data_IF_201875117907
#
_entry.id   IF_201875117907
#
_cell.length_a   1.000
_cell.length_b   1.000
_cell.length_c   1.000
_cell.angle_alpha   90.00
_cell.angle_beta   90.00
_cell.angle_gamma   90.00
#
_symmetry.space_group_name_H-M   'P 1'
#
loop_
_entity.id
_entity.type
_entity.pdbx_description
1 polymer ?
#
# COMPACT_ATOMS: atom_id res chain seq x y z
N UNK A 1 -7.08 0.60 46.21
CA UNK A 1 -8.04 0.51 44.76
C UNK A 1 -6.52 0.22 43.78
N UNK A 2 -7.05 -0.97 42.96
CA UNK A 2 -5.70 -1.56 42.16
C UNK A 2 -5.54 -1.07 40.81
N UNK A 3 -4.36 -0.87 40.45
CA UNK A 3 -3.93 0.57 39.09
C UNK A 3 -4.61 -0.97 37.88
N UNK A 4 -5.43 -0.84 38.02
CA UNK A 4 -6.66 -1.91 36.60
C UNK A 4 -6.01 -1.93 35.44
N UNK A 5 -4.90 -2.29 34.48
CA UNK A 5 -4.48 -2.41 33.66
C UNK A 5 -5.21 -1.64 32.11
N UNK A 6 -4.43 -0.34 31.64
CA UNK A 6 -5.49 0.17 30.69
C UNK A 6 -6.43 -1.02 29.24
N UNK A 7 -5.29 -2.26 29.08
CA UNK A 7 -5.86 -3.59 28.79
C UNK A 7 -7.49 -3.82 29.85
N UNK A 8 -7.49 -3.79 30.43
CA UNK A 8 -9.11 -4.45 31.04
C UNK A 8 -9.79 -3.59 31.02
N UNK A 9 -9.71 -2.12 31.27
CA UNK A 9 -10.20 -0.73 31.10
C UNK A 9 -10.85 -0.84 29.75
N UNK A 10 -10.51 -1.54 28.20
CA UNK A 10 -10.84 -1.37 26.99
C UNK A 10 -11.81 -2.67 26.90
N UNK A 11 -11.71 -3.51 27.60
CA UNK A 11 -12.46 -5.24 27.60
C UNK A 11 -14.32 -4.71 28.35
N UNK A 12 -14.12 -3.80 28.73
CA UNK A 12 -15.21 -3.33 29.11
C UNK A 12 -16.04 -2.31 28.52
N UNK A 13 -15.34 -1.50 27.46
CA UNK A 13 -16.34 -0.36 26.60
C UNK A 13 -16.37 -1.01 25.58
N UNK A 14 -16.17 -2.41 25.13
CA UNK A 14 -16.40 -3.18 24.10
C UNK A 14 -16.92 -4.37 24.44
N UNK A 15 -18.39 -4.43 24.18
CA UNK A 15 -19.38 -5.67 24.60
C UNK A 15 -19.03 -6.37 22.84
N UNK A 16 -17.87 -6.99 22.83
CA UNK A 16 -17.84 -8.38 22.44
C UNK A 16 -16.78 -8.48 20.58
N UNK A 17 -16.22 -7.95 20.83
CA UNK A 17 -15.15 -8.32 19.82
C UNK A 17 -13.50 -7.73 19.78
N UNK A 18 -13.02 -8.18 20.92
CA UNK A 18 -11.48 -7.58 21.29
C UNK A 18 -10.60 -8.67 21.08
N UNK A 19 -10.07 -8.38 20.39
CA UNK A 19 -8.47 -9.38 19.94
C UNK A 19 -7.91 -10.24 21.07
N UNK A 20 -7.69 -11.10 20.91
CA UNK A 20 -7.26 -11.44 22.44
C UNK A 20 -5.84 -11.08 22.76
N UNK A 21 -5.20 -11.44 23.71
CA UNK A 21 -3.58 -11.51 23.53
C UNK A 21 -2.72 -12.45 22.82
N UNK A 22 -3.24 -13.21 22.70
CA UNK A 22 -2.84 -14.36 22.03
C UNK A 22 -2.56 -13.93 20.09
N UNK A 23 -4.12 -13.85 20.22
CA UNK A 23 -4.28 -13.33 18.71
C UNK A 23 -3.46 -12.29 17.96
N UNK A 24 -2.92 -11.23 18.53
CA UNK A 24 -2.01 -9.96 19.06
C UNK A 24 -1.07 -10.43 18.46
N UNK A 25 -0.51 -11.09 19.49
CA UNK A 25 0.97 -11.75 20.04
C UNK A 25 1.23 -12.98 18.40
N UNK A 26 0.15 -13.40 17.40
CA UNK A 26 0.03 -14.25 16.75
C UNK A 26 0.35 -12.95 15.07
N UNK A 27 -0.74 -11.90 15.20
CA UNK A 27 -0.42 -10.73 14.34
C UNK A 27 1.29 -10.23 14.46
N UNK A 28 1.49 -9.80 15.84
CA UNK A 28 2.30 -9.30 15.74
C UNK A 28 4.12 -10.24 15.08
N UNK A 29 3.98 -11.50 15.50
CA UNK A 29 4.85 -12.38 14.53
C UNK A 29 4.82 -12.24 13.35
N UNK A 30 3.55 -12.64 12.64
CA UNK A 30 2.96 -12.83 10.99
C UNK A 30 3.95 -11.02 10.98
N UNK A 31 3.66 -10.04 11.05
CA UNK A 31 4.02 -9.07 10.93
C UNK A 31 5.83 -8.80 10.99
N UNK A 32 6.49 -9.55 11.82
CA UNK A 32 7.73 -9.65 12.05
C UNK A 32 8.21 -10.57 10.92
N UNK A 33 7.57 -11.35 10.62
CA UNK A 33 8.19 -12.75 9.57
C UNK A 33 7.82 -12.03 8.02
N UNK A 34 6.74 -10.96 8.17
CA UNK A 34 6.64 -10.48 6.65
C UNK A 34 7.61 -9.22 6.73
N UNK A 35 8.17 -8.45 7.65
CA UNK A 35 9.35 -7.91 7.31
C UNK A 35 10.31 -8.45 7.31
N UNK A 36 10.68 -9.32 7.11
CA UNK A 36 12.02 -10.52 6.84
C UNK A 36 12.69 -10.54 8.52
N UNK A 37 11.86 -10.12 9.18
CA UNK A 37 12.27 -10.68 11.11
C UNK A 37 11.69 -12.09 11.36
N UNK A 38 12.99 -12.95 12.29
CA UNK A 38 12.21 -13.94 12.59
C UNK A 38 10.99 -13.23 13.48
N UNK A 39 10.24 -14.45 14.21
CA UNK A 39 9.17 -14.58 15.23
C UNK A 39 9.32 -14.05 16.32
N UNK A 40 10.25 -14.31 17.20
CA UNK A 40 11.41 -13.60 18.09
C UNK A 40 11.18 -11.69 18.58
N UNK A 41 11.06 -11.47 17.11
CA UNK A 41 10.75 -9.86 17.09
C UNK A 41 9.20 -9.26 17.65
N UNK A 42 8.12 -10.39 17.42
CA UNK A 42 6.93 -10.20 17.57
C UNK A 42 6.96 -9.27 19.08
N UNK A 43 7.51 -9.33 19.88
CA UNK A 43 7.31 -8.44 21.38
C UNK A 43 8.13 -7.14 20.92
N UNK A 44 8.97 -6.59 20.48
CA UNK A 44 9.42 -5.50 19.40
C UNK A 44 8.04 -5.04 18.58
N UNK A 45 7.25 -5.82 18.16
CA UNK A 45 6.78 -4.82 16.84
C UNK A 45 5.19 -4.69 18.16
N UNK A 46 4.99 -5.90 18.71
CA UNK A 46 3.87 -4.90 20.17
C UNK A 46 4.20 -4.25 20.89
N UNK A 47 5.41 -3.69 21.13
CA UNK A 47 5.36 -2.75 21.69
C UNK A 47 5.68 -1.55 20.65
N UNK A 48 5.82 -1.57 19.71
CA UNK A 48 5.96 -0.38 19.09
C UNK A 48 4.59 0.02 18.59
N UNK A 49 3.34 -1.06 18.95
CA UNK A 49 1.88 -1.01 18.37
C UNK A 49 1.44 -0.74 19.41
N UNK A 50 1.82 -0.73 20.61
CA UNK A 50 1.16 -0.41 21.78
C UNK A 50 1.70 1.04 22.53
N UNK A 51 2.23 1.51 21.82
CA UNK A 51 3.17 2.72 22.46
C UNK A 51 2.08 4.02 23.46
N UNK A 52 2.34 4.60 24.45
CA UNK A 52 1.37 5.35 24.89
C UNK A 52 1.18 6.43 23.39
N UNK A 53 2.10 6.93 22.67
CA UNK A 53 1.99 8.34 22.09
C UNK A 53 1.65 6.94 20.19
N UNK A 54 0.64 7.12 20.06
CA UNK A 54 0.45 7.01 18.50
C UNK A 54 1.20 7.75 17.35
N UNK A 55 1.58 7.53 16.75
CA UNK A 55 2.21 8.38 15.61
C UNK A 55 1.16 8.73 14.96
N UNK A 56 1.12 10.26 14.54
CA UNK A 56 0.29 11.08 14.01
C UNK A 56 0.35 10.81 12.37
N UNK A 57 -0.56 10.27 11.47
CA UNK A 57 -0.75 10.31 10.26
C UNK A 57 -1.99 11.17 9.52
N UNK A 58 -1.52 11.64 8.58
CA UNK A 58 -2.10 12.49 7.54
C UNK A 58 -2.65 11.95 6.15
N UNK A 59 -3.54 11.70 6.04
CA UNK A 59 -3.51 10.44 4.86
C UNK A 59 -4.10 11.58 3.90
N UNK A 60 -3.81 11.93 2.49
CA UNK A 60 -4.09 12.73 1.36
C UNK A 60 -5.19 11.98 0.75
N UNK A 61 -5.97 12.12 -0.23
CA UNK A 61 -6.21 11.92 -1.48
C UNK A 61 -5.80 13.09 -2.51
N UNK A 62 -5.25 12.30 -3.81
CA UNK A 62 -5.34 12.92 -5.00
C UNK A 62 -6.03 12.40 -6.20
N UNK A 63 -5.68 12.65 -7.48
CA UNK A 63 -5.98 11.78 -8.35
C UNK A 63 -5.96 10.24 -8.01
N UNK A 64 -7.36 9.30 -7.95
CA UNK A 64 -7.66 8.36 -7.17
C UNK A 64 -8.63 7.90 -6.92
N UNK A 65 -9.08 6.70 -6.81
CA UNK A 65 -10.27 5.72 -7.01
C UNK A 65 -10.50 4.90 -5.68
N UNK A 66 -9.80 5.32 -4.37
CA UNK A 66 -10.18 5.04 -2.90
C UNK A 66 -10.18 3.41 -3.12
N UNK A 67 -9.51 2.75 -4.04
CA UNK A 67 -9.70 1.46 -3.94
C UNK A 67 -8.32 0.80 -2.84
N UNK A 68 -7.12 2.28 -2.08
CA UNK A 68 -5.92 1.85 -1.51
C UNK A 68 -6.15 1.53 0.03
N UNK A 69 -7.46 3.06 0.10
CA UNK A 69 -8.13 2.70 1.41
C UNK A 69 -9.19 1.81 1.84
N UNK A 70 -9.34 1.38 0.70
CA UNK A 70 -10.88 0.14 0.71
C UNK A 70 -9.96 -0.61 1.09
N UNK A 71 -8.71 -1.24 0.15
CA UNK A 71 -7.67 -2.39 0.61
C UNK A 71 -7.05 -2.19 1.78
N UNK A 72 -6.99 -1.18 2.66
CA UNK A 72 -6.25 -0.87 4.04
C UNK A 72 -7.62 -0.98 5.17
N UNK A 73 -9.09 -0.30 4.63
CA UNK A 73 -10.37 -1.75 5.49
C UNK A 73 -10.30 -2.51 5.16
N UNK A 74 -9.78 -3.52 4.52
CA UNK A 74 -9.68 -4.90 4.36
C UNK A 74 -8.17 -5.67 5.06
N UNK A 75 -7.68 -4.91 5.89
CA UNK A 75 -6.47 -5.59 6.41
C UNK A 75 -6.92 -6.50 7.81
N UNK A 76 -6.86 -7.61 7.88
CA UNK A 76 -6.90 -8.72 9.14
C UNK A 76 -5.53 -8.68 9.55
N UNK A 77 -5.91 -8.89 10.97
CA UNK A 77 -4.58 -8.64 12.09
C UNK A 77 -3.89 -7.58 11.85
N UNK A 78 -3.85 -6.08 12.18
CA UNK A 78 -4.64 -5.82 13.01
C UNK A 78 -5.88 -5.81 11.93
N UNK A 79 -7.38 -5.37 12.58
CA UNK A 79 -8.41 -4.88 11.80
C UNK A 79 -8.27 -3.14 11.88
N UNK A 80 -8.85 -2.73 10.82
CA UNK A 80 -9.09 -1.34 10.66
C UNK A 80 -8.65 -0.16 11.68
N UNK A 81 -10.17 -0.96 12.42
CA UNK A 81 -10.35 0.16 13.95
C UNK A 81 -9.44 -0.23 14.72
N UNK A 82 -8.43 -1.55 14.76
CA UNK A 82 -7.24 -1.61 16.19
C UNK A 82 -6.29 -0.90 15.43
N UNK A 83 -5.94 -0.86 13.86
CA UNK A 83 -4.92 0.15 13.55
C UNK A 83 -5.32 1.70 13.77
N UNK A 84 -6.07 1.91 13.99
CA UNK A 84 -6.18 3.41 13.83
C UNK A 84 -7.00 4.05 15.77
N UNK A 85 -6.90 2.44 16.55
CA UNK A 85 -7.30 3.33 17.29
C UNK A 85 -6.50 2.86 18.43
N UNK A 86 -5.13 1.93 18.02
CA UNK A 86 -4.29 1.39 18.90
C UNK A 86 -2.60 1.47 18.22
N UNK A 87 -2.49 1.26 17.03
CA UNK A 87 -1.63 1.49 16.33
C UNK A 87 -0.55 3.36 16.38
N UNK A 88 -2.10 3.77 14.86
CA UNK A 88 -1.81 4.84 14.52
C UNK A 88 -2.58 6.17 15.15
N UNK A 89 -2.46 7.22 15.52
CA UNK A 89 -3.73 8.28 15.16
C UNK A 89 -3.64 9.20 13.64
N UNK A 90 -4.74 8.48 13.03
CA UNK A 90 -5.21 8.80 12.13
C UNK A 90 -5.58 10.35 12.14
N UNK A 91 -5.06 11.28 12.23
CA UNK A 91 -5.34 12.77 12.64
C UNK A 91 -6.42 13.21 11.18
N UNK A 92 -5.89 13.05 9.86
CA UNK A 92 -6.53 13.27 9.06
C UNK A 92 -6.86 11.86 7.89
N UNK A 93 -8.14 11.84 7.57
CA UNK A 93 -8.32 10.94 6.20
C UNK A 93 -9.33 11.14 6.14
N UNK A 94 -9.78 12.07 4.61
CA UNK A 94 -11.42 12.59 3.94
C UNK A 94 -12.49 11.12 3.94
N UNK A 95 -11.87 10.30 3.73
CA UNK A 95 -12.83 8.88 3.67
C UNK A 95 -13.45 8.45 4.56
N UNK A 96 -12.60 8.84 5.74
CA UNK A 96 -13.61 8.64 7.29
C UNK A 96 -13.74 9.05 8.22
N UNK A 97 -13.18 10.29 7.89
CA UNK A 97 -13.11 11.79 9.22
C UNK A 97 -14.63 12.16 9.27
N UNK A 98 -14.99 12.54 10.55
CA UNK A 98 -16.64 13.09 10.60
C UNK A 98 -16.37 14.68 10.48
N UNK A 99 -15.39 15.58 10.36
CA UNK A 99 -15.69 16.48 10.14
C UNK A 99 -15.62 16.86 8.76
N UNK A 100 -15.74 17.65 8.05
CA UNK A 100 -15.88 18.75 6.74
C UNK A 100 -16.14 19.85 6.78
N UNK A 101 -15.92 20.16 5.34
CA UNK A 101 -15.43 21.69 4.77
C UNK A 101 -14.30 22.58 6.21
N UNK A 102 -14.72 23.71 6.11
CA UNK A 102 -13.56 24.36 6.90
C UNK A 102 -13.67 23.10 8.55
N UNK A 103 -14.12 22.93 9.32
CA UNK A 103 -13.47 21.87 10.28
C UNK A 103 -12.77 20.82 9.68
N UNK A 104 -12.83 20.12 8.76
CA UNK A 104 -11.70 19.47 8.06
C UNK A 104 -10.49 19.46 7.70
N UNK A 105 -10.34 21.09 7.19
CA UNK A 105 -9.63 21.93 7.37
C UNK A 105 -8.47 22.07 8.33
N UNK A 106 -9.71 22.66 9.30
CA UNK A 106 -8.55 23.15 10.50
C UNK A 106 -8.32 21.94 11.08
N UNK A 107 -8.63 20.37 11.43
CA UNK A 107 -8.49 19.30 11.40
C UNK A 107 -6.82 19.09 11.14
N UNK A 108 -6.81 19.38 9.62
CA UNK A 108 -5.50 19.38 8.80
C UNK A 108 -4.66 20.11 8.98
N UNK A 109 -5.11 21.55 9.53
CA UNK A 109 -3.49 22.10 10.10
C UNK A 109 -3.66 22.04 11.50
N UNK A 110 -4.51 21.32 12.60
CA UNK A 110 -3.92 20.82 13.79
C UNK A 110 -2.90 19.68 13.62
N UNK A 111 -3.11 18.81 12.26
CA UNK A 111 -2.57 17.66 12.26
C UNK A 111 -0.95 18.29 11.56
N UNK A 112 -0.72 18.78 11.17
CA UNK A 112 0.33 19.59 10.68
C UNK A 112 1.06 20.29 11.60
N UNK A 113 0.66 21.05 12.59
CA UNK A 113 1.26 21.81 13.70
C UNK A 113 1.37 20.87 14.84
N UNK A 114 1.43 19.54 15.05
CA UNK A 114 1.74 18.19 15.74
C UNK A 114 2.94 18.79 15.94
N UNK A 115 3.69 18.78 17.42
CA UNK A 115 4.90 18.83 17.69
C UNK A 115 5.83 18.03 17.66
N UNK A 116 5.11 16.77 18.02
CA UNK A 116 5.64 15.26 17.73
C UNK A 116 5.97 15.20 16.35
N UNK A 117 5.54 16.00 15.51
CA UNK A 117 5.51 15.59 13.23
C UNK A 117 4.71 14.39 13.42
N UNK A 118 4.72 14.31 11.84
CA UNK A 118 3.38 13.38 11.62
C UNK A 118 4.11 13.02 10.39
N UNK A 119 3.36 11.47 9.67
CA UNK A 119 3.52 10.64 8.89
C UNK A 119 2.75 11.30 7.68
N UNK A 120 2.95 11.87 6.57
CA UNK A 120 2.36 11.82 5.15
C UNK A 120 2.43 10.72 4.42
N UNK A 121 1.08 10.33 4.01
CA UNK A 121 0.38 9.17 3.06
C UNK A 121 -0.10 9.77 2.31
N UNK A 122 0.51 9.80 0.65
CA UNK A 122 -0.56 10.29 -0.27
C UNK A 122 -0.97 8.64 -1.50
N UNK A 123 -2.51 8.76 -1.24
CA UNK A 123 -3.09 7.89 -2.10
C UNK A 123 -3.42 8.48 -3.61
N UNK A 124 -2.92 8.36 -4.55
CA UNK A 124 -3.64 9.27 -5.79
C UNK A 124 -2.17 9.53 -6.39
N UNK A 125 -2.22 9.82 -7.81
CA UNK A 125 -1.14 10.59 -8.59
C UNK A 125 -1.52 12.04 -8.64
N UNK A 126 -0.41 12.97 -8.49
CA UNK A 126 -0.69 14.40 -8.48
C UNK A 126 -1.25 15.02 -10.06
N UNK A 127 -1.87 15.59 -10.02
CA UNK A 127 -1.98 16.08 -11.78
C UNK A 127 -1.22 17.20 -11.68
N UNK A 128 -0.16 17.88 -12.41
CA UNK A 128 0.60 18.92 -12.34
C UNK A 128 0.54 19.97 -13.71
N UNK A 129 -0.47 19.31 -14.61
CA UNK A 129 -0.55 20.26 -15.70
C UNK A 129 -1.45 21.51 -15.49
N UNK A 130 -1.24 22.84 -16.37
CA UNK A 130 -1.49 23.89 -15.76
C UNK A 130 -1.41 24.34 -14.68
N UNK A 131 -0.54 23.89 -13.94
CA UNK A 131 -0.09 24.40 -12.55
C UNK A 131 -1.09 23.54 -11.47
N UNK A 132 -1.42 22.27 -12.05
CA UNK A 132 -2.35 21.49 -11.07
C UNK A 132 -3.91 21.67 -11.37
N UNK A 133 -4.58 22.31 -11.79
CA UNK A 133 -5.81 23.34 -11.95
C UNK A 133 -7.01 21.54 -12.02
N UNK A 134 -6.49 20.72 -12.72
CA UNK A 134 -7.31 19.31 -12.52
C UNK A 134 -7.56 18.50 -11.26
N UNK A 135 -7.14 19.46 -10.28
CA UNK A 135 -7.74 18.51 -9.09
C UNK A 135 -7.26 19.11 -7.99
N UNK A 136 -8.25 20.29 -7.44
CA UNK A 136 -8.57 20.94 -6.28
C UNK A 136 -9.32 19.94 -5.34
N UNK A 137 -8.69 21.10 -4.02
CA UNK A 137 -9.56 20.63 -2.45
C UNK A 137 -9.50 21.74 -1.98
N UNK A 138 -9.84 21.77 -1.11
CA UNK A 138 -11.01 23.23 -0.54
C UNK A 138 -9.91 24.20 -1.14
N UNK A 139 -10.41 24.45 -1.95
CA UNK A 139 -10.17 25.46 -3.41
C UNK A 139 -8.36 25.45 -3.79
N UNK A 140 -7.50 24.69 -3.14
CA UNK A 140 -5.78 24.53 -3.21
C UNK A 140 -5.90 23.44 -4.29
N UNK A 141 -5.06 23.57 -5.30
CA UNK A 141 -4.56 22.63 -6.05
C UNK A 141 -3.82 21.02 -5.06
N UNK A 142 -4.28 20.05 -5.13
CA UNK A 142 -3.54 19.02 -5.12
C UNK A 142 -1.99 18.88 -5.06
N UNK A 143 -1.31 19.59 -5.99
CA UNK A 143 0.25 19.97 -5.85
C UNK A 143 0.61 20.82 -5.11
N UNK A 144 -0.25 21.69 -4.67
CA UNK A 144 0.22 22.91 -3.62
C UNK A 144 0.14 21.94 -2.10
N UNK A 145 -1.37 21.73 -1.75
CA UNK A 145 -1.95 20.93 -0.93
C UNK A 145 -0.37 20.00 -0.50
N UNK A 146 -0.15 18.92 -1.25
CA UNK A 146 0.78 17.97 -1.04
C UNK A 146 2.16 18.69 -0.94
N UNK A 147 2.23 19.49 -1.98
CA UNK A 147 3.88 19.85 -1.54
C UNK A 147 4.00 20.85 -0.07
N UNK A 148 2.77 21.28 0.78
CA UNK A 148 2.81 21.84 1.71
C UNK A 148 2.85 20.73 2.73
N UNK A 149 2.36 19.45 3.10
CA UNK A 149 1.71 18.93 3.90
C UNK A 149 3.20 17.84 3.43
N UNK A 150 3.47 17.02 2.37
CA UNK A 150 4.82 16.06 2.73
C UNK A 150 6.26 17.26 3.12
N UNK A 151 5.92 18.24 2.51
CA UNK A 151 7.75 18.92 2.65
C UNK A 151 7.50 19.11 4.26
N UNK A 152 6.88 18.70 5.13
CA UNK A 152 7.04 19.37 6.69
C UNK A 152 6.76 17.67 7.45
N UNK A 153 6.23 16.49 6.46
CA UNK A 153 6.21 15.49 7.43
C UNK A 153 7.47 14.65 7.46
N UNK A 154 7.55 13.59 9.01
CA UNK A 154 8.86 13.11 9.15
C UNK A 154 9.13 12.39 8.11
N UNK A 155 8.17 11.67 7.37
CA UNK A 155 8.37 10.84 6.29
C UNK A 155 6.91 10.61 5.52
N UNK A 156 6.99 10.12 4.35
CA UNK A 156 6.29 10.68 3.12
C UNK A 156 6.07 9.07 3.24
N UNK A 157 4.74 8.47 2.59
CA UNK A 157 4.22 6.91 1.86
C UNK A 157 3.46 7.36 0.58
N UNK A 158 4.42 7.18 -0.64
CA UNK A 158 3.42 7.03 -1.29
C UNK A 158 2.08 6.02 -1.49
N UNK A 159 1.02 5.72 -1.21
CA UNK A 159 0.48 4.49 -1.40
C UNK A 159 -0.52 4.30 -2.59
N UNK A 160 0.01 3.01 -2.93
CA UNK A 160 -0.74 2.23 -4.43
C UNK A 160 0.30 2.68 -5.62
N UNK A 161 -0.33 2.11 -7.09
CA UNK A 161 0.50 2.76 -8.17
C UNK A 161 0.45 3.71 -8.47
N UNK A 162 -0.61 4.89 -7.92
CA UNK A 162 -1.17 6.12 -8.65
C UNK A 162 -0.24 6.89 -7.77
N UNK A 163 0.16 6.96 -6.63
CA UNK A 163 0.87 7.74 -5.67
C UNK A 163 2.37 7.16 -6.14
N UNK A 164 2.74 6.24 -6.18
CA UNK A 164 4.25 5.89 -6.57
C UNK A 164 4.43 5.97 -8.01
N UNK A 165 3.74 6.14 -9.15
CA UNK A 165 4.06 6.02 -9.89
C UNK A 165 3.33 6.75 -11.07
N UNK A 166 2.09 7.27 -11.05
CA UNK A 166 0.93 8.36 -11.88
C UNK A 166 -0.59 7.63 -12.08
N UNK A 167 -0.25 6.17 -12.19
CA UNK A 167 -1.30 5.17 -11.92
C UNK A 167 -2.36 5.29 -13.75
N UNK A 168 -3.69 4.80 -13.58
CA UNK A 168 -4.55 5.23 -14.65
C UNK A 168 -4.19 6.82 -15.31
N UNK A 169 -4.56 7.26 -14.84
CA UNK A 169 -4.44 8.80 -15.05
C UNK A 169 -3.40 9.57 -15.94
N UNK A 170 -2.17 8.91 -15.24
CA UNK A 170 -0.70 9.09 -16.18
C UNK A 170 -0.75 8.09 -17.41
N UNK A 171 -1.54 7.46 -18.02
CA UNK A 171 -1.21 6.13 -19.26
C UNK A 171 -1.45 7.28 -20.16
N UNK A 172 -1.21 7.07 -21.32
CA UNK A 172 -0.63 7.58 -22.09
C UNK A 172 -2.57 7.93 -22.74
N UNK A 173 -2.78 8.89 -22.93
CA UNK A 173 -1.98 10.28 -23.16
C UNK A 173 -2.06 11.31 -22.01
N UNK A 174 -2.06 11.22 -21.12
CA UNK A 174 -2.46 12.07 -19.09
C UNK A 174 -2.40 12.34 -19.58
N UNK A 175 -3.90 13.27 -20.13
CA UNK A 175 -4.38 14.49 -20.37
C UNK A 175 -4.28 15.53 -19.26
N UNK A 176 -3.93 14.98 -17.53
CA UNK A 176 -3.70 15.94 -16.66
C UNK A 176 -2.49 16.35 -16.05
N UNK A 177 -1.47 15.38 -16.73
CA UNK A 177 -0.26 15.44 -16.97
C UNK A 177 0.11 14.79 -15.26
N UNK A 178 -1.26 13.56 -14.75
CA UNK A 178 -0.35 13.45 -13.63
C UNK A 178 0.68 13.03 -13.54
N UNK A 179 1.53 12.99 -12.19
CA UNK A 179 2.53 11.92 -11.78
C UNK A 179 2.69 11.67 -10.45
N UNK A 180 3.38 10.63 -10.08
CA UNK A 180 3.66 9.75 -8.99
C UNK A 180 4.07 11.11 -7.97
N UNK A 181 4.37 10.77 -6.81
CA UNK A 181 4.70 11.61 -5.55
C UNK A 181 6.18 12.07 -5.58
N UNK A 182 7.42 11.03 -5.64
CA UNK A 182 8.32 11.27 -5.92
C UNK A 182 8.65 11.96 -7.41
N UNK A 183 7.78 12.32 -8.23
CA UNK A 183 8.52 13.05 -9.22
C UNK A 183 7.62 14.66 -8.91
N UNK A 184 6.19 14.79 -8.80
CA UNK A 184 5.63 15.90 -8.80
C UNK A 184 6.31 16.68 -7.54
N UNK A 185 6.85 15.97 -6.19
CA UNK A 185 6.94 17.06 -5.12
C UNK A 185 8.86 16.90 -5.55
N UNK A 186 9.87 16.61 -6.58
CA UNK A 186 11.07 16.50 -6.34
C UNK A 186 11.12 18.01 -6.09
N UNK A 187 10.49 19.27 -6.40
CA UNK A 187 11.13 20.31 -6.25
C UNK A 187 10.80 21.02 -4.88
N UNK A 188 10.02 20.37 -3.91
CA UNK A 188 10.09 20.48 -2.41
C UNK A 188 10.70 19.62 -1.63
N UNK A 189 11.86 18.81 -2.20
CA UNK A 189 12.66 17.92 -1.62
C UNK A 189 12.17 16.90 -0.81
N UNK A 190 11.03 16.15 -1.50
CA UNK A 190 9.98 14.91 -0.97
C UNK A 190 10.59 13.62 -1.59
N UNK A 191 11.26 12.38 -0.72
CA UNK A 191 11.64 11.38 -1.31
C UNK A 191 10.53 10.04 -0.08
N UNK A 192 9.18 9.72 -0.82
CA UNK A 192 8.88 9.13 -1.05
C UNK A 192 8.79 7.60 -0.55
N UNK A 193 8.27 7.02 0.43
CA UNK A 193 8.21 5.32 0.07
C UNK A 193 7.59 4.71 -0.43
N UNK A 194 7.43 4.06 -1.56
CA UNK A 194 6.52 3.76 -3.00
C UNK A 194 5.76 2.00 -2.46
N UNK A 195 4.41 2.31 -2.40
CA UNK A 195 3.93 1.10 -1.29
C UNK A 195 3.19 0.53 -2.77
N UNK A 196 3.81 -0.03 -3.61
CA UNK A 196 3.10 0.25 -5.21
C UNK A 196 2.15 -0.93 -5.53
N UNK A 197 1.14 -0.97 -6.30
CA UNK A 197 0.34 -2.12 -6.33
C UNK A 197 -1.21 -1.25 -6.48
N UNK A 198 -2.30 -1.78 -7.33
CA UNK A 198 -3.71 -1.51 -7.72
C UNK A 198 -5.00 -2.33 -6.68
N UNK A 199 -5.07 -2.13 -5.71
CA UNK A 199 -4.31 -1.73 -4.78
C UNK A 199 -3.03 -2.69 -4.43
N UNK A 200 -2.12 -2.02 -3.51
CA UNK A 200 -1.38 -2.57 -2.62
C UNK A 200 -1.94 -3.51 -2.15
N UNK A 201 -1.33 -4.43 -1.40
CA UNK A 201 -1.44 -5.54 -0.11
C UNK A 201 -1.38 -4.52 1.15
N UNK A 202 -2.62 -4.40 2.02
CA UNK A 202 -2.35 -3.59 2.98
C UNK A 202 -1.55 -3.91 4.15
N UNK A 203 -1.34 -5.58 4.36
CA UNK A 203 -0.09 -5.41 5.28
C UNK A 203 0.98 -5.07 4.28
N UNK A 204 1.38 -4.53 3.64
CA UNK A 204 2.69 -4.17 2.96
C UNK A 204 2.90 -2.54 3.51
N UNK A 205 1.65 -1.61 4.00
CA UNK A 205 1.26 -0.53 4.12
C UNK A 205 1.98 -0.78 5.55
N UNK A 206 1.33 -1.43 6.22
CA UNK A 206 1.10 -1.60 7.81
C UNK A 206 2.55 -1.94 8.49
N UNK A 207 3.02 -3.18 7.45
CA UNK A 207 5.11 -3.14 7.90
C UNK A 207 5.89 -2.25 7.86
N UNK A 208 5.49 -1.55 6.91
CA UNK A 208 6.16 0.01 6.58
C UNK A 208 6.14 0.77 7.35
N UNK A 209 5.28 1.33 8.14
CA UNK A 209 4.63 1.89 9.42
C UNK A 209 5.66 1.34 10.49
N UNK A 210 5.19 -0.17 10.69
CA UNK A 210 6.14 -0.50 11.77
C UNK A 210 7.61 -0.40 11.25
N UNK A 211 8.57 -0.71 10.60
CA UNK A 211 9.55 -0.72 10.04
C UNK A 211 9.93 0.19 10.88
N UNK A 212 9.34 1.66 10.37
CA UNK A 212 9.83 2.99 10.44
C UNK A 212 9.51 3.02 12.13
N UNK A 213 8.57 2.70 12.98
CA UNK A 213 8.83 2.82 13.97
C UNK A 213 9.48 2.26 15.21
N UNK A 214 10.19 0.81 14.62
CA UNK A 214 10.47 0.36 15.32
C UNK A 214 12.10 0.36 15.00
N UNK A 215 12.56 0.45 13.77
CA UNK A 215 13.74 0.53 13.08
C UNK A 215 14.38 1.53 12.51
N UNK A 216 13.37 2.43 11.33
CA UNK A 216 13.59 3.40 10.73
C UNK A 216 13.67 3.08 9.06
N UNK A 217 13.88 4.10 8.49
CA UNK A 217 13.63 3.91 7.03
C UNK A 217 14.00 1.88 6.31
N UNK A 218 13.40 1.93 5.73
CA UNK A 218 13.33 0.27 5.20
C UNK A 218 14.96 0.72 4.16
N UNK A 219 15.41 -0.61 3.87
CA UNK A 219 15.99 -0.61 2.26
C UNK A 219 15.16 -0.55 1.44
N UNK A 220 14.94 0.05 0.23
CA UNK A 220 14.15 0.74 -0.97
C UNK A 220 15.04 0.05 -2.15
N UNK A 221 14.39 -0.21 -3.25
CA UNK A 221 14.88 -0.92 -4.31
C UNK A 221 14.89 0.90 -4.91
N UNK A 222 15.33 0.41 -6.96
CA UNK A 222 15.31 1.59 -7.62
C UNK A 222 13.73 2.44 -7.91
N UNK A 223 12.86 2.08 -7.59
CA UNK A 223 11.65 2.21 -7.55
C UNK A 223 11.24 3.24 -5.88
N UNK A 224 12.32 3.09 -5.55
CA UNK A 224 11.42 4.02 -4.10
C UNK A 224 10.57 2.65 -2.92
N UNK A 225 10.78 0.89 -3.35
CA UNK A 225 9.47 0.17 -2.88
C UNK A 225 10.57 -0.40 -2.24
N UNK A 226 9.94 -1.07 -0.45
CA UNK A 226 10.29 -1.70 0.56
C UNK A 226 10.99 -3.11 0.09
N UNK A 227 12.46 -3.56 0.30
CA UNK A 227 12.88 -4.94 -0.38
C UNK A 227 12.18 -5.74 0.50
N UNK A 228 11.67 -6.05 1.17
CA UNK A 228 10.78 -6.49 2.48
C UNK A 228 9.78 -7.01 1.51
N UNK A 229 8.88 -6.26 1.10
CA UNK A 229 7.77 -6.79 0.21
C UNK A 229 8.01 -6.82 -1.19
N UNK A 230 9.40 -6.08 -1.96
CA UNK A 230 9.04 -5.85 -3.75
C UNK A 230 10.27 -6.87 -3.98
N UNK A 231 11.09 -7.42 -3.06
CA UNK A 231 12.86 -8.24 -3.75
C UNK A 231 12.77 -9.14 -4.47
N UNK A 232 11.36 -9.95 -4.93
CA UNK A 232 11.53 -11.24 -5.53
C UNK A 232 10.03 -10.88 -6.38
N UNK A 233 10.02 -11.58 -7.88
CA UNK A 233 9.02 -11.64 -8.60
C UNK A 233 8.00 -12.45 -8.12
N UNK A 234 6.45 -11.84 -8.71
CA UNK A 234 5.59 -12.88 -8.20
C UNK A 234 5.60 -13.56 -9.22
N UNK A 235 6.69 -13.99 -10.50
CA UNK A 235 6.78 -15.86 -11.03
C UNK A 235 7.81 -16.52 -10.00
N UNK A 236 8.70 -15.67 -8.92
CA UNK A 236 9.62 -16.78 -8.29
C UNK A 236 9.22 -17.21 -7.25
N UNK A 237 7.53 -17.07 -6.89
CA UNK A 237 7.03 -17.66 -5.58
C UNK A 237 5.84 -17.97 -6.21
N UNK A 238 5.52 -18.06 -7.27
CA UNK A 238 4.04 -18.57 -8.11
C UNK A 238 4.29 -19.83 -7.83
N UNK A 239 2.90 -20.95 -7.50
CA UNK A 239 2.29 -22.32 -7.42
C UNK A 239 2.52 -23.00 -8.37
N UNK A 240 2.27 -21.97 -9.49
CA UNK A 240 2.52 -22.69 -11.25
C UNK A 240 3.54 -22.93 -11.64
N UNK A 241 4.73 -22.31 -11.05
CA UNK A 241 5.94 -22.13 -11.64
C UNK A 241 5.99 -23.61 -11.95
N UNK A 242 6.15 -25.02 -11.66
CA UNK A 242 6.05 -26.17 -11.40
C UNK A 242 5.34 -26.80 -12.93
N UNK A 243 4.27 -26.07 -13.56
CA UNK A 243 4.10 -26.24 -15.11
C UNK A 243 4.76 -25.40 -15.98
N UNK A 244 5.19 -23.96 -15.60
CA UNK A 244 5.93 -23.29 -16.55
C UNK A 244 7.05 -23.73 -17.04
N UNK A 245 8.06 -24.48 -15.59
CA UNK A 245 9.34 -25.41 -16.37
C UNK A 245 9.03 -26.49 -17.27
N UNK A 246 7.77 -26.89 -17.41
CA UNK A 246 7.72 -28.44 -17.65
C UNK A 246 7.05 -27.86 -19.42
N UNK A 247 7.06 -26.42 -19.72
CA UNK A 247 6.38 -26.26 -20.79
C UNK A 247 4.68 -26.34 -20.84
N UNK A 248 4.03 -26.64 -19.54
CA UNK A 248 2.65 -27.29 -19.41
C UNK A 248 1.87 -25.41 -19.26
N UNK A 249 1.35 -24.71 -20.79
CA UNK A 249 0.65 -23.53 -20.75
C UNK A 249 -0.83 -23.93 -20.70
N UNK A 250 -2.16 -22.90 -20.42
CA UNK A 250 -2.84 -22.95 -20.86
C UNK A 250 -3.50 -22.40 -22.06
N UNK A 251 -4.07 -23.13 -22.77
CA UNK A 251 -3.95 -22.01 -24.38
C UNK A 251 -5.10 -21.07 -24.48
N UNK A 252 -6.36 -21.21 -23.61
CA UNK A 252 -7.38 -20.57 -23.60
C UNK A 252 -8.05 -20.77 -22.16
N UNK A 253 -8.43 -19.20 -21.81
CA UNK A 253 -9.31 -19.32 -20.25
C UNK A 253 -10.36 -20.74 -20.29
N UNK A 254 -10.90 -20.76 -21.29
CA UNK A 254 -11.99 -22.40 -21.32
C UNK A 254 -11.58 -23.90 -21.59
N UNK A 255 -9.55 -24.21 -21.90
CA UNK A 255 -9.26 -24.98 -21.48
C UNK A 255 -9.24 -25.80 -20.55
N UNK A 256 -8.89 -27.31 -20.58
CA UNK A 256 -9.30 -28.53 -19.64
C UNK A 256 -7.81 -27.60 -18.81
N UNK A 257 -6.27 -27.58 -19.78
CA UNK A 257 -5.27 -26.81 -19.16
C UNK A 257 -5.85 -26.17 -17.55
N UNK A 258 -6.46 -24.69 -18.38
CA UNK A 258 -6.83 -24.06 -17.69
C UNK A 258 -7.70 -24.50 -16.22
N UNK A 259 -8.23 -25.40 -16.31
CA UNK A 259 -9.13 -25.86 -15.53
C UNK A 259 -8.35 -26.82 -14.25
N UNK A 260 -7.41 -26.98 -15.02
CA UNK A 260 -5.97 -27.98 -14.02
C UNK A 260 -5.23 -26.98 -13.40
N UNK A 261 -5.52 -25.94 -13.62
CA UNK A 261 -4.03 -24.63 -13.31
C UNK A 261 -3.19 -24.73 -13.72
N UNK A 262 -2.75 -25.25 -15.14
CA UNK A 262 -1.70 -24.90 -16.02
C UNK A 262 -1.42 -23.23 -15.49
N UNK A 263 -0.13 -23.31 -16.32
CA UNK A 263 1.00 -21.93 -16.22
C UNK A 263 -0.05 -20.70 -17.16
N UNK A 264 -0.43 -19.51 -17.21
CA UNK A 264 -1.11 -18.48 -17.36
C UNK A 264 -0.07 -17.60 -18.46
N UNK A 265 1.05 -18.25 -18.53
CA UNK A 265 2.03 -17.08 -19.29
C UNK A 265 1.48 -17.05 -21.05
N UNK A 266 0.84 -18.07 -21.95
CA UNK A 266 0.53 -17.94 -22.74
C UNK A 266 -0.30 -16.98 -23.07
N UNK A 267 -1.56 -16.81 -21.81
CA UNK A 267 -2.37 -15.90 -21.80
C UNK A 267 -1.87 -14.11 -21.23
N UNK A 268 -0.87 -14.11 -21.24
CA UNK A 268 -0.66 -13.15 -20.85
C UNK A 268 0.24 -12.79 -19.66
N UNK A 269 0.51 -13.51 -18.58
CA UNK A 269 0.85 -13.24 -17.40
C UNK A 269 2.35 -12.66 -17.02
N UNK A 270 2.22 -11.37 -16.52
CA UNK A 270 3.51 -10.57 -16.63
C UNK A 270 4.10 -10.82 -14.98
N UNK A 271 3.46 -11.68 -14.83
CA UNK A 271 4.52 -12.24 -13.11
C UNK A 271 5.48 -12.46 -13.40
N UNK A 272 6.47 -12.46 -14.24
CA UNK A 272 7.67 -12.65 -14.10
C UNK A 272 8.28 -11.43 -14.67
N UNK A 273 7.50 -10.33 -14.68
CA UNK A 273 8.33 -8.75 -14.11
C UNK A 273 7.90 -8.01 -13.50
N UNK A 274 7.46 -8.78 -12.39
CA UNK A 274 6.90 -7.69 -11.46
C UNK A 274 6.99 -8.46 -10.16
N UNK A 275 7.52 -7.26 -9.40
CA UNK A 275 7.83 -7.20 -8.15
C UNK A 275 6.50 -7.42 -7.24
N UNK A 276 6.34 -8.38 -6.26
CA UNK A 276 5.11 -8.19 -5.53
C UNK A 276 5.29 -9.32 -4.86
N UNK A 277 4.89 -9.18 -3.82
CA UNK A 277 4.36 -10.11 -2.46
C UNK A 277 3.30 -11.34 -2.28
N UNK A 278 2.08 -10.62 -3.28
CA UNK A 278 1.06 -11.40 -3.54
C UNK A 278 1.08 -12.71 -3.78
N UNK A 279 1.88 -13.45 -3.98
CA UNK A 279 1.53 -15.22 -3.65
C UNK A 279 1.72 -15.88 -2.54
N UNK A 280 2.73 -14.71 -1.89
CA UNK A 280 2.74 -15.35 -0.52
C UNK A 280 2.32 -14.75 0.77
N UNK A 281 1.55 -13.59 0.70
CA UNK A 281 1.12 -12.23 1.22
C UNK A 281 -0.87 -13.02 1.31
N UNK A 282 -0.89 -13.31 -0.26
CA UNK A 282 -2.29 -13.67 -0.46
C UNK A 282 -3.33 -11.81 -0.61
N UNK A 283 -4.27 -12.28 -1.34
CA UNK A 283 -5.09 -10.94 -0.90
C UNK A 283 -6.46 -11.40 0.07
N UNK A 284 -6.70 -10.99 0.79
CA UNK A 284 -8.08 -11.30 1.99
C UNK A 284 -7.91 -12.64 2.64
N UNK A 285 -6.42 -13.27 3.07
CA UNK A 285 -6.16 -14.31 3.21
C UNK A 285 -7.10 -15.68 2.47
N UNK A 286 -7.12 -15.03 1.66
CA UNK A 286 -8.40 -16.34 0.64
C UNK A 286 -7.51 -16.81 -1.21
N UNK A 287 -6.98 -15.38 -1.77
CA UNK A 287 -6.47 -15.51 -3.43
C UNK A 287 -5.62 -14.80 -3.67
N UNK A 288 -5.07 -14.65 -4.75
CA UNK A 288 -4.71 -13.48 -5.53
C UNK A 288 -5.08 -14.10 -6.60
N UNK A 289 -4.82 -13.04 -7.75
CA UNK A 289 -5.25 -13.00 -9.22
C UNK A 289 -4.54 -14.24 -9.81
N UNK A 290 -3.56 -14.97 -9.91
CA UNK A 290 -3.39 -16.11 -10.39
C UNK A 290 -3.74 -17.29 -10.14
N UNK A 291 -4.04 -17.49 -8.85
CA UNK A 291 -4.93 -18.78 -8.35
C UNK A 291 -6.11 -18.66 -8.60
N UNK A 292 -6.68 -17.51 -8.72
CA UNK A 292 -8.39 -17.21 -9.33
C UNK A 292 -8.37 -17.58 -10.85
N UNK A 293 -7.00 -17.56 -11.67
CA UNK A 293 -7.52 -18.13 -13.14
C UNK A 293 -6.82 -16.99 -13.77
N UNK A 294 -6.98 -15.57 -13.54
CA UNK A 294 -6.38 -14.53 -14.33
C UNK A 294 -4.77 -14.35 -14.17
N UNK A 295 -4.52 -13.81 -15.40
CA UNK A 295 -2.72 -14.02 -15.26
C UNK A 295 -2.29 -12.17 -14.75
N UNK A 296 -1.09 -12.61 -14.00
CA UNK A 296 -1.01 -11.19 -13.83
C UNK A 296 -1.06 -10.14 -14.36
N UNK A 297 -1.07 -8.68 -14.46
CA UNK A 297 -1.22 -7.41 -15.12
C UNK A 297 -0.08 -6.61 -14.89
N UNK A 298 0.75 -7.24 -13.71
CA UNK A 298 2.21 -6.31 -13.46
C UNK A 298 1.46 -4.75 -12.86
N UNK A 299 0.18 -4.90 -11.79
CA UNK A 299 0.00 -3.55 -11.58
C UNK A 299 0.54 -2.70 -10.15
N UNK A 300 2.05 -3.36 -9.54
CA UNK A 300 2.51 -2.62 -9.44
C UNK A 300 3.96 -2.47 -9.94
N UNK A 301 4.16 -2.35 -10.92
CA UNK A 301 5.69 -1.67 -11.80
C UNK A 301 5.16 -0.34 -12.38
N UNK A 302 5.91 0.63 -12.64
CA UNK A 302 5.99 1.75 -13.40
C UNK A 302 5.29 1.76 -14.80
N UNK A 303 4.47 2.47 -15.21
CA UNK A 303 3.79 2.75 -16.60
C UNK A 303 3.24 1.40 -16.52
N UNK A 304 2.70 0.11 -16.13
CA UNK A 304 1.92 -1.01 -16.61
C UNK A 304 0.66 -0.67 -17.32
N UNK A 305 -0.10 0.16 -17.25
CA UNK A 305 -0.70 0.44 -18.47
C UNK A 305 -0.60 0.68 -19.77
N UNK A 306 0.62 1.38 -19.90
CA UNK A 306 1.45 0.82 -21.31
C UNK A 306 2.25 0.20 -21.91
N UNK A 307 3.24 0.31 -20.91
CA UNK A 307 4.10 -1.54 -21.12
C UNK A 307 3.20 -2.46 -21.05
N UNK A 308 2.47 -2.77 -20.33
CA UNK A 308 2.20 -3.93 -19.95
C UNK A 308 0.94 -4.77 -21.07
N UNK A 309 0.65 -3.30 -22.13
CA UNK A 309 -0.52 -3.85 -22.81
C UNK A 309 -0.08 -4.03 -24.03
N UNK A 310 -0.64 -5.25 -24.86
CA UNK A 310 -2.13 -5.67 -24.42
C UNK A 310 -2.04 -6.74 -23.11
N UNK A 311 -2.70 -6.84 -22.03
CA UNK A 311 -2.47 -7.61 -20.73
C UNK A 311 -2.49 -9.12 -21.27
N UNK A 312 -3.72 -9.75 -22.25
CA UNK A 312 -3.49 -11.20 -22.78
C UNK A 312 -2.67 -11.13 -23.84
N UNK A 313 -1.57 -10.42 -23.81
CA UNK A 313 -0.43 -11.41 -24.82
C UNK A 313 0.78 -11.64 -24.16
N UNK A 314 1.68 -12.66 -24.47
CA UNK A 314 2.66 -12.77 -23.73
C UNK A 314 3.41 -11.87 -24.33
N UNK A 315 4.60 -11.42 -23.33
CA UNK A 315 5.94 -10.54 -23.50
C UNK A 315 6.81 -11.82 -24.30
N UNK A 316 7.57 -11.53 -25.34
CA UNK A 316 8.40 -12.35 -26.21
C UNK A 316 9.88 -11.53 -25.67
N UNK A 317 10.00 -10.11 -25.76
CA UNK A 317 11.09 -10.35 -25.77
C UNK A 317 11.47 -9.03 -24.34
N UNK A 318 10.36 -9.11 -23.29
CA UNK A 318 10.57 -8.72 -21.92
C UNK A 318 9.83 -7.28 -22.26
N UNK A 319 9.49 -6.22 -21.10
CA UNK A 319 8.67 -5.37 -21.11
C UNK A 319 10.14 -3.96 -21.88
N UNK A 320 9.24 -3.05 -22.21
CA UNK A 320 10.97 -1.51 -22.93
C UNK A 320 11.01 -0.77 -21.56
N UNK A 321 12.29 -1.20 -21.60
CA UNK A 321 12.84 -0.27 -20.61
C UNK A 321 12.64 1.27 -21.01
N UNK A 322 12.01 1.78 -20.29
CA UNK A 322 11.87 3.42 -20.01
C UNK A 322 11.75 3.77 -19.07
#
# INVERSE_FOLDING_TARGET
MQDISRFEQMRLLGEGRGTSRREFMQYCSALAVLMGMGPAFAPQVAHALTKKKRPSVIYLHCAECTGCTEALLRNVGPFFDELIMETISLDYCETVMAAAGDASHDALLKAMNNPEGYICVIEGGIPTKHGGEFGKVGGQTMLQLCSEVASKAMATIAMGSCASFGGVQAAAPNPSGAKGTNEALAHVGVKAINIAGCPPNPANFVGTVVHLLTKGMPKLDQWSRPLMFFAQTVHDKCPRQKHFNKGEFAPSFTSKEAKQGWCLYKLGCKGPYTYNNCPTQLFNQVTWPVQSGSPCIGCSEPGFWDQYSPFFSAIEDGPDEK
#
